data_IF_273300011909
#
_entry.id   IF_273300011909
#
_cell.length_a   1.000
_cell.length_b   1.000
_cell.length_c   1.000
_cell.angle_alpha   90.00
_cell.angle_beta   90.00
_cell.angle_gamma   90.00
#
_symmetry.space_group_name_H-M   'P 1'
#
loop_
_entity.id
_entity.type
_entity.pdbx_description
1 polymer ?
#
# COMPACT_ATOMS: atom_id res chain seq x y z
N UNK A 1 44.47 -38.77 2.49
CA UNK A 1 43.79 -37.25 3.37
C UNK A 1 42.53 -36.81 2.38
N UNK A 2 42.85 -36.85 1.12
CA UNK A 2 41.79 -36.29 0.38
C UNK A 2 40.19 -37.33 0.50
N UNK A 3 40.05 -38.51 0.95
CA UNK A 3 39.14 -38.99 0.58
C UNK A 3 38.15 -38.06 2.37
N UNK A 4 38.83 -38.07 3.61
CA UNK A 4 37.95 -37.50 4.48
C UNK A 4 37.55 -36.35 4.33
N UNK A 5 37.99 -35.48 3.02
CA UNK A 5 37.71 -33.76 3.02
C UNK A 5 36.33 -34.41 2.04
N UNK A 6 36.29 -35.17 1.05
CA UNK A 6 34.96 -35.73 0.26
C UNK A 6 34.01 -36.16 1.40
N UNK A 7 33.96 -37.01 1.85
CA UNK A 7 33.19 -37.41 3.07
C UNK A 7 32.78 -36.20 3.40
N UNK A 8 33.11 -35.28 4.23
CA UNK A 8 33.17 -34.17 4.87
C UNK A 8 32.30 -33.30 4.24
N UNK A 9 32.81 -32.66 2.68
CA UNK A 9 32.18 -32.13 2.09
C UNK A 9 30.42 -32.79 1.73
N UNK A 10 30.31 -33.76 1.50
CA UNK A 10 29.14 -34.84 1.17
C UNK A 10 28.33 -34.42 2.22
N UNK A 11 28.66 -34.61 3.30
CA UNK A 11 27.93 -34.55 4.60
C UNK A 11 27.49 -33.08 4.58
N UNK A 12 28.30 -32.74 5.10
CA UNK A 12 27.67 -30.83 4.82
C UNK A 12 26.84 -30.28 3.99
N UNK A 13 27.15 -30.79 2.70
CA UNK A 13 26.16 -30.44 1.10
C UNK A 13 24.73 -31.17 1.91
N UNK A 14 24.42 -32.66 2.17
CA UNK A 14 23.30 -32.72 2.83
C UNK A 14 22.86 -32.13 4.04
N UNK A 15 23.77 -32.02 4.91
CA UNK A 15 23.03 -31.01 6.25
C UNK A 15 22.31 -29.74 5.47
N UNK A 16 22.97 -28.95 4.58
CA UNK A 16 22.68 -27.95 4.14
C UNK A 16 21.50 -28.19 3.45
N UNK A 17 21.18 -29.14 2.45
CA UNK A 17 20.13 -29.66 1.66
C UNK A 17 18.92 -29.95 2.59
N UNK A 18 18.84 -30.72 3.87
CA UNK A 18 18.30 -30.82 4.84
C UNK A 18 17.62 -29.91 5.26
N UNK A 19 18.31 -28.25 5.99
CA UNK A 19 18.26 -27.63 6.39
C UNK A 19 17.15 -26.58 5.59
N UNK A 20 17.80 -26.62 4.14
CA UNK A 20 16.43 -26.11 2.97
C UNK A 20 15.47 -26.45 2.94
N UNK A 21 15.32 -27.85 3.10
CA UNK A 21 13.79 -28.76 2.89
C UNK A 21 12.89 -28.03 3.90
N UNK A 22 13.38 -28.41 5.26
CA UNK A 22 12.81 -27.97 6.73
C UNK A 22 12.56 -26.22 6.79
N UNK A 23 13.42 -25.58 5.95
CA UNK A 23 13.19 -24.43 6.21
C UNK A 23 11.59 -23.69 5.48
N UNK A 24 11.51 -24.61 3.97
CA UNK A 24 10.51 -24.86 2.96
C UNK A 24 8.95 -25.05 4.28
N UNK A 25 9.09 -25.63 5.06
CA UNK A 25 8.03 -25.99 6.03
C UNK A 25 7.74 -25.13 7.06
N UNK A 26 8.67 -24.26 7.07
CA UNK A 26 8.38 -23.75 7.63
C UNK A 26 6.77 -22.32 8.09
N UNK A 27 6.16 -22.14 7.98
CA UNK A 27 4.48 -21.30 7.63
C UNK A 27 4.34 -20.60 8.92
N UNK A 28 4.28 -19.45 8.60
CA UNK A 28 4.22 -18.30 10.21
C UNK A 28 2.70 -18.81 10.44
N UNK A 29 2.66 -18.05 12.01
CA UNK A 29 1.71 -18.62 12.47
C UNK A 29 0.47 -17.59 12.12
N UNK A 30 -0.50 -17.98 11.84
CA UNK A 30 -1.92 -17.20 11.67
C UNK A 30 -2.26 -16.51 12.28
N UNK A 31 -2.30 -15.42 12.90
CA UNK A 31 -2.93 -14.66 14.33
C UNK A 31 -4.28 -13.36 14.02
N UNK A 32 -5.05 -13.32 14.62
CA UNK A 32 -5.86 -12.31 15.04
C UNK A 32 -4.95 -10.80 15.21
N UNK A 33 -5.54 -9.67 14.96
CA UNK A 33 -4.66 -8.81 15.45
C UNK A 33 -5.10 -8.05 16.66
N UNK A 34 -5.88 -8.82 17.36
CA UNK A 34 -6.32 -8.86 18.88
C UNK A 34 -4.75 -9.29 19.79
N UNK A 35 -4.38 -10.64 19.02
CA UNK A 35 -3.31 -11.63 20.17
C UNK A 35 -2.41 -10.66 19.89
N UNK A 36 -1.95 -10.08 18.79
CA UNK A 36 -0.70 -9.57 18.25
C UNK A 36 0.35 -9.39 19.73
N UNK A 37 0.10 -9.28 20.84
CA UNK A 37 0.47 -8.92 22.34
C UNK A 37 1.30 -9.66 22.65
N UNK A 38 0.81 -11.39 22.24
CA UNK A 38 1.45 -12.36 22.65
C UNK A 38 2.66 -12.78 22.00
N UNK A 39 2.74 -12.52 20.88
CA UNK A 39 3.54 -12.56 19.39
C UNK A 39 4.25 -11.63 20.06
N UNK A 40 4.76 -10.92 20.52
CA UNK A 40 6.14 -10.23 20.45
C UNK A 40 7.11 -10.70 19.92
N UNK A 41 8.16 -10.50 18.96
CA UNK A 41 9.25 -10.53 18.67
C UNK A 41 9.30 -11.79 17.80
N UNK A 42 7.80 -12.61 17.24
CA UNK A 42 7.80 -13.60 16.33
C UNK A 42 7.29 -13.05 14.93
N UNK A 43 7.75 -14.13 14.29
CA UNK A 43 7.09 -13.61 12.85
C UNK A 43 5.64 -14.26 12.78
N UNK A 44 4.42 -13.70 12.15
CA UNK A 44 3.54 -14.11 12.40
C UNK A 44 2.41 -13.44 10.74
N UNK A 45 1.35 -14.37 10.61
CA UNK A 45 0.89 -13.96 9.17
C UNK A 45 -0.30 -12.82 9.89
N UNK A 46 -1.07 -12.01 9.62
CA UNK A 46 -2.21 -10.92 9.97
C UNK A 46 -2.82 -10.98 8.66
N UNK A 47 -4.66 -10.96 9.04
CA UNK A 47 -5.21 -10.58 8.42
C UNK A 47 -6.11 -9.42 8.80
N UNK A 48 -6.37 -8.61 8.10
CA UNK A 48 -6.84 -7.20 8.26
C UNK A 48 -7.45 -6.19 7.15
N UNK A 49 -8.43 -5.14 7.21
CA UNK A 49 -8.75 -4.62 6.67
C UNK A 49 -7.98 -3.35 6.46
N UNK A 50 -7.62 -3.25 5.43
CA UNK A 50 -6.56 -1.27 5.30
C UNK A 50 -7.42 -0.15 5.56
N UNK A 51 -7.14 0.26 6.81
CA UNK A 51 -8.06 1.58 7.27
C UNK A 51 -7.25 2.55 6.64
N UNK A 52 -5.96 2.94 6.58
CA UNK A 52 -5.19 4.14 6.14
C UNK A 52 -3.65 3.56 5.45
N UNK A 53 -3.31 4.36 4.17
CA UNK A 53 -1.80 4.11 4.16
C UNK A 53 -1.16 5.36 3.99
N UNK A 54 0.24 5.00 4.62
CA UNK A 54 0.76 6.71 3.95
C UNK A 54 2.50 6.34 3.64
N UNK A 55 2.55 7.11 2.76
CA UNK A 55 3.70 6.66 2.08
C UNK A 55 5.04 7.49 2.89
N UNK A 56 6.40 7.47 3.30
CA UNK A 56 7.58 8.09 3.99
C UNK A 56 7.98 8.71 2.75
N UNK A 57 8.86 9.77 2.88
CA UNK A 57 9.73 10.02 2.29
C UNK A 57 10.82 9.20 1.97
N UNK A 58 11.05 8.58 3.08
CA UNK A 58 12.02 7.18 2.49
C UNK A 58 11.53 6.30 1.47
N UNK A 59 10.51 6.55 1.17
CA UNK A 59 9.95 5.51 0.25
C UNK A 59 9.46 4.49 0.93
N UNK A 60 9.21 4.05 2.12
CA UNK A 60 8.48 3.30 3.43
C UNK A 60 7.36 3.21 3.25
N UNK A 61 6.32 2.55 3.93
CA UNK A 61 4.92 2.36 3.88
C UNK A 61 4.49 1.96 5.20
N UNK A 62 3.52 3.04 5.30
CA UNK A 62 2.70 2.66 7.09
C UNK A 62 1.47 2.23 6.63
N UNK A 63 1.01 0.93 6.98
CA UNK A 63 -0.29 0.69 6.64
C UNK A 63 -0.91 0.60 7.96
N UNK A 64 -2.33 1.14 8.38
CA UNK A 64 -3.29 1.00 9.63
C UNK A 64 -4.22 0.08 9.39
N UNK A 65 -4.31 -1.08 10.12
CA UNK A 65 -4.77 -2.36 9.68
C UNK A 65 -6.30 -2.11 10.91
N UNK A 66 -7.18 -2.39 10.39
CA UNK A 66 -9.10 -2.93 11.79
C UNK A 66 -8.95 -4.26 11.04
N UNK A 67 -9.27 -4.81 12.68
CA UNK A 67 -9.89 -6.28 12.32
C UNK A 67 -11.11 -6.32 11.60
N UNK A 68 -11.11 -7.30 11.20
CA UNK A 68 -12.10 -7.74 10.47
C UNK A 68 -13.15 -8.19 11.61
N UNK A 69 -13.21 -8.27 12.67
CA UNK A 69 -14.47 -8.46 13.68
C UNK A 69 -15.02 -6.92 14.06
N UNK A 70 -16.17 -6.53 13.37
CA UNK A 70 -16.38 -5.30 13.60
C UNK A 70 -17.00 -4.96 15.60
N UNK A 71 -16.64 -6.05 16.65
CA UNK A 71 -16.85 -5.53 17.74
C UNK A 71 -15.15 -4.94 18.22
N UNK A 72 -14.10 -5.50 17.51
CA UNK A 72 -12.81 -4.85 18.08
C UNK A 72 -12.41 -3.78 16.93
N UNK A 73 -12.09 -2.61 17.97
CA UNK A 73 -11.75 -1.29 17.73
C UNK A 73 -10.14 -1.23 17.80
N UNK A 74 -9.42 -2.44 17.69
CA UNK A 74 -8.18 -2.59 18.01
C UNK A 74 -7.52 -2.03 16.36
N UNK A 75 -6.77 -1.14 16.63
CA UNK A 75 -5.93 -0.43 15.31
C UNK A 75 -4.55 -1.04 15.19
N UNK A 76 -3.57 -1.19 14.04
CA UNK A 76 -2.48 -1.93 14.04
C UNK A 76 -1.51 -1.46 12.86
N UNK A 77 -0.54 -1.54 13.31
CA UNK A 77 0.24 -0.31 12.16
C UNK A 77 1.36 -1.10 11.96
N UNK A 78 1.49 -1.27 10.36
CA UNK A 78 2.35 -2.34 9.45
C UNK A 78 3.06 -1.68 9.06
N UNK A 79 4.51 -1.70 9.37
CA UNK A 79 5.21 -0.41 8.51
C UNK A 79 6.07 -1.79 7.33
N UNK A 80 5.97 -1.48 6.11
CA UNK A 80 6.82 -2.15 5.42
C UNK A 80 7.85 -0.80 4.50
N UNK A 81 8.77 -1.95 4.53
CA UNK A 81 10.51 -1.41 4.19
C UNK A 81 10.28 -1.11 2.73
N UNK A 82 9.12 -1.36 1.78
CA UNK A 82 9.12 -1.60 0.12
C UNK A 82 7.49 -0.54 0.33
N UNK A 83 7.09 0.02 -0.56
CA UNK A 83 6.39 0.47 -0.95
C UNK A 83 5.16 -1.05 -1.76
N UNK A 84 3.98 -1.17 -1.36
CA UNK A 84 3.40 -2.09 -1.82
C UNK A 84 1.89 -1.74 -2.05
N UNK A 85 1.30 -2.31 -3.44
CA UNK A 85 -0.32 -1.75 -4.17
C UNK A 85 -1.20 -1.64 -3.06
N UNK A 86 -1.25 -1.52 -2.43
CA UNK A 86 -2.04 -1.11 -1.05
C UNK A 86 -2.97 -0.18 -1.24
N UNK A 87 -4.57 -0.45 -1.10
CA UNK A 87 -5.70 0.86 -1.04
C UNK A 87 -6.41 0.58 0.12
N UNK A 88 -6.84 2.08 0.62
CA UNK A 88 -7.55 1.88 2.01
C UNK A 88 -9.03 0.97 1.40
N UNK A 89 -9.57 0.29 2.33
CA UNK A 89 -10.19 -0.81 2.47
C UNK A 89 -10.33 -1.81 1.83
N UNK A 90 -9.02 -2.22 1.12
CA UNK A 90 -8.38 -3.48 0.53
C UNK A 90 -8.11 -4.68 1.70
N UNK A 91 -8.91 -5.71 1.77
CA UNK A 91 -8.85 -7.11 2.82
C UNK A 91 -7.21 -7.42 2.47
N UNK A 92 -6.06 -7.40 2.98
CA UNK A 92 -4.67 -7.91 2.98
C UNK A 92 -4.92 -9.18 4.24
N UNK A 93 -3.41 -9.85 3.17
CA UNK A 93 -2.88 -10.68 4.75
C UNK A 93 -1.37 -10.14 4.61
N UNK A 94 -1.07 -9.88 5.62
CA UNK A 94 0.29 -9.17 6.12
C UNK A 94 1.35 -10.66 7.07
N UNK A 95 2.47 -10.69 6.19
CA UNK A 95 3.35 -11.16 6.87
C UNK A 95 4.73 -10.37 7.44
N UNK A 96 5.14 -10.44 8.70
CA UNK A 96 6.01 -10.62 9.26
C UNK A 96 6.40 -10.18 10.76
N UNK A 97 7.59 -9.63 11.18
CA UNK A 97 7.69 -9.79 12.60
C UNK A 97 6.86 -8.38 14.09
N UNK A 98 6.37 -9.27 14.18
CA UNK A 98 5.62 -8.44 15.50
C UNK A 98 6.97 -7.42 16.46
N UNK A 99 6.89 -6.46 16.21
CA UNK A 99 8.08 -5.59 16.69
C UNK A 99 7.05 -4.51 17.98
N UNK A 100 8.21 -3.87 18.72
CA UNK A 100 7.17 -2.90 19.87
C UNK A 100 8.53 -1.57 19.24
N UNK A 101 7.67 -0.42 18.65
CA UNK A 101 8.00 1.01 18.32
C UNK A 101 7.50 2.07 18.85
N UNK A 102 8.31 2.81 19.89
CA UNK A 102 7.99 4.05 20.94
C UNK A 102 6.45 3.32 21.77
N UNK A 103 6.80 1.89 22.35
CA UNK A 103 5.87 1.58 23.03
C UNK A 103 4.48 0.68 22.46
N UNK A 104 4.39 1.16 21.03
CA UNK A 104 3.24 0.64 20.40
C UNK A 104 3.49 -0.80 19.82
N UNK A 105 2.71 -1.69 19.70
CA UNK A 105 3.08 -3.02 18.68
C UNK A 105 2.77 -2.41 17.35
N UNK A 106 3.92 -2.95 16.31
CA UNK A 106 3.59 -3.13 14.97
C UNK A 106 3.83 -4.20 14.52
N UNK A 107 3.74 -4.20 13.34
CA UNK A 107 4.24 -5.57 12.42
C UNK A 107 5.49 -4.66 11.33
N UNK A 108 6.54 -5.30 11.18
CA UNK A 108 7.91 -4.77 10.40
C UNK A 108 7.73 -5.90 9.32
N UNK A 109 7.82 -5.57 8.32
CA UNK A 109 7.74 -6.24 6.87
C UNK A 109 8.29 -6.18 5.80
N UNK A 110 9.15 -7.00 4.81
CA UNK A 110 9.78 -6.49 3.67
C UNK A 110 8.96 -6.33 2.08
N UNK A 111 7.64 -6.37 2.59
CA UNK A 111 6.66 -5.93 1.46
C UNK A 111 5.98 -7.31 1.33
N UNK A 112 5.78 -8.44 2.22
CA UNK A 112 5.07 -9.85 2.37
C UNK A 112 3.74 -9.38 2.57
N UNK A 113 2.52 -8.61 1.57
CA UNK A 113 1.55 -8.41 1.54
C UNK A 113 1.06 -8.46 0.94
N UNK A 114 -0.20 -9.69 0.51
CA UNK A 114 -0.89 -9.94 -0.19
C UNK A 114 -2.18 -9.27 -0.16
N UNK A 115 -3.01 -9.44 -1.07
CA UNK A 115 -4.01 -8.55 -1.05
C UNK A 115 -5.06 -9.54 -1.37
N UNK A 116 -5.68 -9.89 -0.39
CA UNK A 116 -6.86 -11.23 0.01
C UNK A 116 -8.35 -10.56 -1.39
N UNK A 117 -8.87 -9.78 -0.82
CA UNK A 117 -9.87 -8.88 -1.72
C UNK A 117 -9.69 -7.28 -1.77
N UNK A 118 -9.69 -6.95 -3.01
CA UNK A 118 -9.86 -5.37 -3.66
C UNK A 118 -11.41 -4.77 -3.59
N UNK A 119 -11.39 -4.16 -2.56
CA UNK A 119 -13.03 -3.21 -2.43
C UNK A 119 -12.82 -1.91 -2.51
N UNK A 120 -12.04 -1.06 -2.84
CA UNK A 120 -12.33 0.13 -3.18
C UNK A 120 -12.40 0.74 -4.92
N UNK A 121 -13.16 1.65 -5.17
CA UNK A 121 -13.47 1.93 -6.16
C UNK A 121 -12.39 3.15 -6.48
N UNK A 122 -11.78 3.72 -5.63
CA UNK A 122 -10.71 4.78 -5.72
C UNK A 122 -9.54 4.04 -5.99
N UNK A 123 -8.64 4.76 -6.86
CA UNK A 123 -7.11 4.41 -7.61
C UNK A 123 -6.64 5.62 -6.93
N UNK A 124 -5.33 5.23 -4.98
CA UNK A 124 -4.51 6.39 -5.12
C UNK A 124 -3.80 6.82 -6.30
N UNK A 125 -3.83 8.21 -5.78
CA UNK A 125 -2.11 9.26 -7.02
C UNK A 125 -0.97 7.79 -7.14
N UNK A 126 -0.61 7.90 -5.81
CA UNK A 126 0.35 6.75 -5.49
C UNK A 126 0.46 5.34 -6.71
N UNK A 127 -0.95 4.90 -6.66
CA UNK A 127 -0.69 3.86 -7.55
C UNK A 127 -0.67 4.26 -9.35
N UNK A 128 -1.07 5.59 -9.76
CA UNK A 128 -1.45 5.90 -10.82
C UNK A 128 -0.05 6.75 -10.96
N UNK A 129 0.54 6.65 -10.42
CA UNK A 129 2.17 7.03 -10.68
C UNK A 129 3.47 5.49 -11.02
N UNK A 130 2.90 4.62 -10.45
CA UNK A 130 3.63 3.28 -10.54
C UNK A 130 3.13 2.55 -11.11
N UNK A 131 1.99 2.67 -11.69
CA UNK A 131 1.13 1.57 -12.31
C UNK A 131 0.29 2.31 -13.83
N UNK A 132 1.28 3.71 -14.55
CA UNK A 132 -0.11 4.44 -15.31
C UNK A 132 -0.94 3.38 -16.63
N UNK A 133 0.26 2.98 -17.19
CA UNK A 133 -0.09 1.96 -18.45
C UNK A 133 -1.08 1.21 -18.25
N UNK A 134 -1.73 0.85 -16.74
CA UNK A 134 -2.80 0.11 -16.41
C UNK A 134 -4.02 1.09 -16.64
N UNK A 135 -4.13 2.40 -16.47
CA UNK A 135 -5.19 3.33 -16.45
C UNK A 135 -5.24 4.21 -17.37
N UNK A 136 -4.56 4.15 -17.99
CA UNK A 136 -4.23 5.00 -19.71
C UNK A 136 -5.83 4.84 -20.54
N UNK A 137 -6.60 5.90 -20.89
CA UNK A 137 -7.90 5.73 -21.35
C UNK A 137 -8.58 5.27 -20.65
N UNK A 138 -8.90 5.11 -19.34
CA UNK A 138 -9.59 4.37 -18.59
C UNK A 138 -10.45 5.57 -17.73
N UNK A 139 -11.64 5.05 -17.16
CA UNK A 139 -12.10 6.28 -16.24
C UNK A 139 -12.26 5.80 -15.03
N UNK A 140 -11.74 6.44 -14.26
CA UNK A 140 -10.84 6.61 -12.57
C UNK A 140 -11.82 7.20 -12.00
N UNK A 141 -11.82 6.84 -10.50
CA UNK A 141 -11.95 7.76 -9.19
C UNK A 141 -10.68 7.83 -8.72
N UNK A 142 -10.32 9.38 -8.33
CA UNK A 142 -9.12 9.47 -7.60
C UNK A 142 -9.68 10.55 -6.06
N UNK A 143 -8.98 10.56 -5.13
CA UNK A 143 -9.38 11.76 -4.04
C UNK A 143 -7.57 12.22 -4.03
N UNK A 144 -7.54 13.85 -3.12
CA UNK A 144 -6.59 14.38 -2.83
C UNK A 144 -7.36 16.00 -2.92
N UNK A 145 -6.02 16.33 -2.04
CA UNK A 145 -6.41 17.70 -1.92
C UNK A 145 -5.86 18.88 -3.00
N UNK A 146 -6.95 19.94 -3.38
CA UNK A 146 -6.30 21.51 -4.29
C UNK A 146 -5.60 21.83 -3.95
N UNK A 147 -4.05 21.94 -4.31
CA UNK A 147 -3.00 22.63 -4.37
C UNK A 147 -2.93 23.96 -5.19
N UNK A 148 -3.28 24.13 -6.39
CA UNK A 148 -3.46 24.83 -7.21
C UNK A 148 -4.83 24.92 -8.17
N UNK A 149 -5.34 26.12 -8.49
CA UNK A 149 -6.23 26.54 -9.72
C UNK A 149 -5.73 27.41 -10.81
N UNK A 150 -5.39 27.13 -11.84
CA UNK A 150 -5.23 27.74 -12.80
C UNK A 150 -6.07 27.56 -14.15
N UNK A 151 -7.09 28.50 -14.19
CA UNK A 151 -7.95 28.71 -15.67
C UNK A 151 -9.04 27.47 -15.24
N UNK A 152 -9.07 26.42 -15.96
CA UNK A 152 -9.41 25.07 -15.90
C UNK A 152 -8.92 24.00 -15.39
N UNK A 153 -7.62 24.46 -14.99
CA UNK A 153 -6.39 22.74 -14.70
C UNK A 153 -6.49 23.13 -13.74
N UNK A 154 -7.06 22.30 -12.24
CA UNK A 154 -6.37 21.95 -10.95
C UNK A 154 -5.13 21.28 -10.94
N UNK A 155 -4.34 21.41 -9.74
CA UNK A 155 -3.63 20.60 -9.30
C UNK A 155 -3.83 19.42 -8.46
N UNK A 156 -4.08 18.68 -7.88
CA UNK A 156 -4.34 17.73 -7.17
C UNK A 156 -3.18 16.89 -5.94
N UNK A 157 -2.71 17.13 -5.26
CA UNK A 157 -2.12 16.31 -4.42
C UNK A 157 -2.52 15.45 -2.90
N UNK A 158 -2.03 14.35 -3.17
CA UNK A 158 -2.24 13.31 -2.09
C UNK A 158 -0.67 12.39 -1.84
N UNK A 159 -0.40 12.66 -0.55
CA UNK A 159 0.69 11.69 -0.20
C UNK A 159 2.09 12.09 -0.95
N UNK A 160 2.27 13.54 -1.54
CA UNK A 160 3.29 14.00 -2.01
C UNK A 160 3.53 13.49 -3.76
N UNK A 161 2.00 12.80 -3.96
CA UNK A 161 1.90 12.28 -5.64
C UNK A 161 1.14 14.01 -6.08
N UNK A 162 1.31 14.39 -7.32
CA UNK A 162 0.05 15.08 -8.27
C UNK A 162 -0.14 15.22 -9.00
N UNK A 163 -1.57 15.27 -9.57
CA UNK A 163 -1.94 14.79 -10.92
C UNK A 163 -2.63 16.75 -11.24
N UNK A 164 -2.24 16.99 -12.78
CA UNK A 164 -2.74 18.09 -13.47
C UNK A 164 -4.19 17.41 -13.66
N UNK A 165 -5.64 17.85 -13.46
CA UNK A 165 -6.80 17.72 -13.77
C UNK A 165 -7.63 18.98 -14.33
N UNK A 166 -8.11 18.43 -15.97
CA UNK A 166 -8.57 19.62 -16.43
C UNK A 166 -10.39 19.13 -15.82
N UNK A 167 -11.09 20.21 -15.58
CA UNK A 167 -12.23 20.54 -14.67
C UNK A 167 -12.95 21.55 -15.33
N UNK A 168 -14.29 21.10 -15.55
CA UNK A 168 -15.29 22.24 -15.93
C UNK A 168 -15.26 23.48 -15.22
N UNK A 169 -15.51 24.38 -15.62
CA UNK A 169 -15.47 25.54 -15.03
C UNK A 169 -16.66 25.75 -13.98
N UNK A 170 -18.05 24.68 -13.97
CA UNK A 170 -19.28 24.90 -13.20
C UNK A 170 -18.46 24.20 -12.16
N UNK A 171 -18.12 23.06 -11.71
CA UNK A 171 -16.98 22.23 -10.70
C UNK A 171 -16.08 23.40 -9.76
N UNK A 172 -15.81 24.01 -10.73
CA UNK A 172 -14.23 25.07 -10.47
C UNK A 172 -14.80 25.77 -9.35
N UNK A 173 -16.65 26.95 -9.48
CA UNK A 173 -16.92 27.36 -8.57
C UNK A 173 -17.01 26.75 -6.89
N UNK A 174 -17.37 25.79 -7.31
CA UNK A 174 -18.06 24.97 -5.91
C UNK A 174 -16.62 24.39 -5.04
N UNK A 175 -15.41 24.77 -5.46
CA UNK A 175 -14.54 24.18 -5.24
C UNK A 175 -13.07 25.30 -4.89
N UNK A 176 -12.21 25.17 -3.68
CA UNK A 176 -11.23 26.17 -3.40
C UNK A 176 -9.73 25.49 -2.87
N UNK A 177 -9.04 26.12 -3.50
CA UNK A 177 -7.30 25.55 -2.58
C UNK A 177 -7.59 24.87 -1.45
N UNK A 178 -6.84 24.02 -0.64
CA UNK A 178 -7.01 23.23 0.20
C UNK A 178 -8.06 22.36 0.27
N UNK A 179 -8.79 21.78 -0.40
CA UNK A 179 -10.37 21.73 -0.45
C UNK A 179 -9.55 20.24 -0.58
N UNK A 180 -10.78 19.26 0.27
CA UNK A 180 -10.09 17.93 -0.07
C UNK A 180 -11.56 17.41 -1.11
N UNK A 181 -11.46 16.47 -1.83
CA UNK A 181 -12.12 16.23 -3.67
C UNK A 181 -12.21 15.03 -4.25
N UNK A 182 -13.11 14.87 -4.31
CA UNK A 182 -13.00 13.33 -5.14
C UNK A 182 -13.36 13.22 -7.10
N UNK A 183 -12.56 13.26 -7.37
CA UNK A 183 -12.07 13.68 -8.94
C UNK A 183 -12.67 12.06 -9.60
N UNK A 184 -13.38 12.30 -10.65
CA UNK A 184 -14.12 11.32 -11.83
C UNK A 184 -13.84 11.19 -12.63
N UNK A 185 -12.80 10.82 -13.26
CA UNK A 185 -12.34 11.69 -14.58
C UNK A 185 -12.03 10.19 -15.77
N UNK A 186 -11.49 10.65 -17.24
CA UNK A 186 -10.48 9.82 -17.84
C UNK A 186 -9.40 10.17 -17.25
N UNK A 187 -8.35 8.64 -17.69
CA UNK A 187 -7.06 9.31 -17.02
C UNK A 187 -6.14 9.46 -18.28
N UNK A 188 -5.52 10.13 -18.54
CA UNK A 188 -4.94 10.05 -20.41
C UNK A 188 -3.30 10.82 -20.13
N UNK A 189 -2.77 10.28 -21.07
CA UNK A 189 -1.04 11.05 -21.67
C UNK A 189 -1.12 11.72 -22.62
N UNK A 190 -0.46 12.89 -22.35
CA UNK A 190 -0.29 13.78 -23.34
C UNK A 190 1.35 13.79 -23.87
N UNK A 191 1.04 13.46 -24.99
CA UNK A 191 2.63 13.65 -25.83
C UNK A 191 3.23 14.47 -25.87
N UNK A 192 2.48 16.09 -25.83
CA UNK A 192 3.11 16.84 -26.10
C UNK A 192 4.07 17.78 -24.83
N UNK A 193 3.32 17.67 -24.10
CA UNK A 193 4.04 17.66 -22.05
C UNK A 193 4.39 16.69 -21.96
N UNK A 194 4.83 15.67 -22.17
CA UNK A 194 5.34 14.35 -21.81
C UNK A 194 4.75 13.99 -19.85
N UNK A 195 3.41 14.33 -19.89
CA UNK A 195 2.66 14.26 -18.71
C UNK A 195 1.50 13.35 -18.63
N UNK A 196 0.72 12.86 -17.63
CA UNK A 196 -0.07 12.21 -16.99
C UNK A 196 -1.56 13.39 -16.59
N UNK A 197 -2.62 13.49 -17.14
CA UNK A 197 -3.44 14.00 -16.51
C UNK A 197 -4.82 13.37 -16.58
N UNK A 198 -5.75 14.39 -15.80
CA UNK A 198 -7.02 13.84 -15.65
C UNK A 198 -7.94 14.69 -16.71
N UNK A 199 -8.81 14.44 -17.46
CA UNK A 199 -9.81 14.89 -18.20
C UNK A 199 -10.94 14.36 -17.12
N UNK A 200 -11.64 15.15 -16.14
CA UNK A 200 -12.66 15.21 -15.14
C UNK A 200 -13.90 15.23 -15.80
N UNK A 201 -14.76 14.16 -15.39
CA UNK A 201 -16.03 14.52 -15.87
C UNK A 201 -16.82 14.73 -14.71
N UNK A 202 -16.47 14.95 -13.35
CA UNK A 202 -16.86 15.46 -12.34
C UNK A 202 -15.60 15.59 -11.24
N UNK A 203 -15.63 16.81 -10.36
CA UNK A 203 -15.16 17.19 -9.52
C UNK A 203 -15.78 17.36 -7.83
N UNK A 204 -15.85 17.14 -7.08
CA UNK A 204 -16.78 17.36 -5.70
C UNK A 204 -15.77 17.27 -4.66
N UNK A 205 -16.14 18.04 -4.27
CA UNK A 205 -15.95 18.62 -2.68
C UNK A 205 -16.15 17.53 -1.56
N UNK A 206 -15.15 16.56 -1.05
CA UNK A 206 -15.26 15.75 -0.28
C UNK A 206 -14.74 16.17 0.82
N UNK A 207 -15.45 16.76 2.24
CA UNK A 207 -15.80 16.80 3.37
C UNK A 207 -14.64 15.64 4.20
#
# INVERSE_FOLDING_TARGET
MVKRIEVSLFTAFIGIMFLYVLSLSIQPVEISIDEVQKFERREVRINGVVSNVFITNSNNQIILLKSMNEKSKTELTVFSEKPVDVDINDVVSVEGKVTRYKGKLEIVTDGRIEIILRTSQNISLFRLSKYPANYVGREINTTGYIKSIEGNVITVENQSYYISTIASPIDLDEISKEDHVLIRGLFLYDKQTFSYYILSSKVVKIA
#
